data_IF_101107731032
#
_entry.id   IF_101107731032
#
_cell.length_a   1.000
_cell.length_b   1.000
_cell.length_c   1.000
_cell.angle_alpha   90.00
_cell.angle_beta   90.00
_cell.angle_gamma   90.00
#
_symmetry.space_group_name_H-M   'P 1'
#
loop_
_entity.id
_entity.type
_entity.pdbx_description
1 polymer ?
#
# COMPACT_ATOMS: atom_id res chain seq x y z
N UNK A 1 -5.19 6.74 -13.43
CA UNK A 1 -6.47 8.02 -14.14
C UNK A 1 -7.52 8.15 -12.84
N UNK A 2 -8.37 9.03 -12.96
CA UNK A 2 -8.98 9.44 -12.31
C UNK A 2 -10.26 9.79 -13.32
N UNK A 3 -11.36 9.33 -12.71
CA UNK A 3 -13.14 9.92 -13.33
C UNK A 3 -13.14 11.08 -12.79
N UNK A 4 -13.47 12.41 -13.83
CA UNK A 4 -13.51 13.57 -13.74
C UNK A 4 -14.24 13.86 -12.81
N UNK A 5 -14.52 15.19 -12.55
CA UNK A 5 -15.21 15.86 -11.44
C UNK A 5 -16.46 16.46 -12.14
N UNK A 6 -16.38 16.70 -13.12
CA UNK A 6 -17.61 16.87 -14.16
C UNK A 6 -17.86 16.58 -15.30
N UNK A 7 -18.92 16.50 -15.49
CA UNK A 7 -19.72 15.73 -16.85
C UNK A 7 -19.12 14.12 -16.49
N UNK A 8 -19.58 13.32 -15.61
CA UNK A 8 -19.24 12.10 -15.17
C UNK A 8 -20.25 10.99 -16.30
N UNK A 9 -19.46 10.25 -17.32
CA UNK A 9 -20.57 9.53 -18.18
C UNK A 9 -20.03 8.16 -17.51
N UNK A 10 -21.00 6.86 -17.95
CA UNK A 10 -20.27 5.46 -17.45
C UNK A 10 -18.79 5.29 -18.45
N UNK A 11 -18.38 6.20 -19.87
CA UNK A 11 -17.67 5.58 -20.90
C UNK A 11 -16.18 5.94 -19.58
N UNK A 12 -16.69 7.11 -18.83
CA UNK A 12 -15.27 7.90 -18.02
C UNK A 12 -15.02 6.44 -16.81
N UNK A 13 -15.74 6.20 -16.34
CA UNK A 13 -15.67 5.07 -15.21
C UNK A 13 -15.07 3.76 -15.82
N UNK A 14 -15.98 2.93 -17.01
CA UNK A 14 -15.31 2.44 -17.37
C UNK A 14 -13.45 2.51 -17.90
N UNK A 15 -13.30 3.89 -18.64
CA UNK A 15 -11.75 4.01 -18.90
C UNK A 15 -11.03 3.60 -17.44
N UNK A 16 -11.75 4.26 -16.18
CA UNK A 16 -10.95 4.03 -15.26
C UNK A 16 -10.66 2.89 -14.49
N UNK A 17 -11.98 2.11 -14.13
CA UNK A 17 -12.80 0.62 -13.83
C UNK A 17 -12.60 -0.18 -14.78
N UNK A 18 -12.10 -0.40 -15.63
CA UNK A 18 -12.47 -1.42 -16.39
C UNK A 18 -14.04 -2.09 -16.93
N UNK A 19 -14.63 -2.71 -17.55
CA UNK A 19 -15.53 -3.58 -17.94
C UNK A 19 -15.48 -4.11 -19.43
N UNK A 20 -16.77 -4.53 -20.17
CA UNK A 20 -16.91 -4.68 -21.33
C UNK A 20 -18.17 -4.01 -21.89
N UNK A 21 -18.37 -3.82 -22.99
CA UNK A 21 -19.39 -3.39 -23.93
C UNK A 21 -20.43 -4.72 -23.93
N UNK A 22 -22.04 -4.02 -23.54
CA UNK A 22 -22.66 -3.06 -23.23
C UNK A 22 -22.39 -2.63 -21.78
N UNK A 23 -22.03 -1.13 -21.75
CA UNK A 23 -21.38 -0.91 -20.35
C UNK A 23 -22.90 -0.76 -19.47
N UNK A 24 -22.84 -1.31 -17.72
CA UNK A 24 -24.32 -1.35 -17.02
C UNK A 24 -23.90 -0.44 -16.22
N UNK A 25 -24.28 0.95 -15.31
CA UNK A 25 -23.66 0.91 -13.81
C UNK A 25 -23.77 -0.09 -12.88
N UNK A 26 -24.48 -1.05 -13.34
CA UNK A 26 -24.64 -2.31 -11.91
C UNK A 26 -22.95 -3.17 -11.87
N UNK A 27 -23.01 -2.99 -12.88
CA UNK A 27 -21.24 -4.02 -13.30
C UNK A 27 -20.07 -3.40 -12.03
N UNK A 28 -20.49 -1.94 -11.42
CA UNK A 28 -19.15 -1.08 -10.58
C UNK A 28 -19.71 -0.98 -9.10
N UNK A 29 -20.23 -2.06 -8.66
CA UNK A 29 -20.55 -2.10 -7.31
C UNK A 29 -19.17 -2.55 -6.57
N UNK A 30 -19.02 -1.97 -5.64
CA UNK A 30 -17.41 -2.22 -4.51
C UNK A 30 -17.63 -3.25 -4.10
N UNK A 31 -16.55 -4.45 -4.53
CA UNK A 31 -16.29 -5.55 -4.23
C UNK A 31 -16.98 -6.53 -5.67
N UNK A 32 -17.71 -5.76 -6.27
CA UNK A 32 -17.73 -6.82 -8.02
C UNK A 32 -16.14 -6.60 -8.75
N UNK A 33 -16.53 -7.32 -10.09
CA UNK A 33 -15.64 -7.45 -10.56
C UNK A 33 -14.85 -6.61 -11.45
N UNK A 34 -15.01 -4.87 -11.21
CA UNK A 34 -14.82 -3.89 -11.70
C UNK A 34 -13.95 -2.92 -10.70
N UNK A 35 -14.81 -2.78 -9.20
CA UNK A 35 -14.46 -2.27 -8.02
C UNK A 35 -13.81 -2.32 -6.76
N UNK A 36 -12.79 -3.11 -6.64
CA UNK A 36 -12.33 -3.44 -5.68
C UNK A 36 -12.89 -3.10 -4.43
N UNK A 37 -13.33 -4.51 -3.40
CA UNK A 37 -13.81 -4.35 -1.85
C UNK A 37 -13.37 -3.08 -1.39
N UNK A 38 -11.38 -3.24 -1.34
CA UNK A 38 -11.03 -1.54 -1.05
C UNK A 38 -11.44 -0.95 -1.47
N UNK A 39 -12.05 -0.62 -2.35
CA UNK A 39 -12.25 0.87 -2.82
C UNK A 39 -12.06 1.98 -2.16
N UNK A 40 -11.43 3.11 -2.08
CA UNK A 40 -11.50 4.11 -0.96
C UNK A 40 -12.34 5.28 -1.36
N UNK A 41 -12.50 6.21 -0.94
CA UNK A 41 -13.23 7.54 -1.28
C UNK A 41 -12.39 8.24 -1.91
N UNK A 42 -13.57 9.03 -3.05
CA UNK A 42 -12.38 9.49 -4.06
C UNK A 42 -13.11 10.52 -3.39
N UNK A 43 -13.48 11.43 -2.72
CA UNK A 43 -14.24 12.86 -2.13
C UNK A 43 -15.44 12.85 -2.77
N UNK A 44 -16.45 11.86 -3.32
CA UNK A 44 -17.32 12.84 -3.38
C UNK A 44 -18.58 11.73 -2.95
N UNK A 45 -17.83 10.78 -2.46
CA UNK A 45 -18.61 9.21 -1.23
C UNK A 45 -18.12 7.77 -1.69
N UNK A 46 -18.47 6.97 -1.28
CA UNK A 46 -18.03 5.64 -1.09
C UNK A 46 -19.16 4.89 -2.22
N UNK A 47 -17.75 4.12 -3.06
CA UNK A 47 -19.30 3.16 -4.06
C UNK A 47 -19.45 2.73 -3.40
N UNK A 48 -20.91 2.15 -3.48
CA UNK A 48 -22.03 1.53 -2.83
C UNK A 48 -21.16 -0.04 -3.33
N UNK A 49 -21.72 -1.17 -2.39
CA UNK A 49 -21.46 -2.20 -2.30
C UNK A 49 -22.89 -3.02 -2.75
N UNK A 50 -24.21 -2.41 -2.93
CA UNK A 50 -25.33 -3.00 -3.28
C UNK A 50 -26.04 -1.87 -3.07
N UNK A 51 -27.23 -1.97 -3.76
CA UNK A 51 -28.11 -0.96 -3.37
C UNK A 51 -28.63 -0.05 -4.83
N UNK A 52 -28.68 1.71 -4.31
CA UNK A 52 -29.09 2.41 -5.26
C UNK A 52 -27.37 2.91 -5.77
N UNK A 53 -27.03 2.85 -7.03
CA UNK A 53 -25.80 3.11 -7.21
C UNK A 53 -26.09 4.42 -8.29
N UNK A 54 -25.37 5.81 -8.28
CA UNK A 54 -25.27 7.23 -8.94
C UNK A 54 -24.08 7.14 -9.55
N UNK A 55 -23.72 7.79 -10.73
CA UNK A 55 -22.86 7.65 -11.67
C UNK A 55 -21.95 9.30 -10.83
N UNK A 56 -22.69 9.78 -10.18
CA UNK A 56 -22.04 10.92 -9.19
C UNK A 56 -21.18 10.58 -8.15
N UNK A 57 -21.29 9.10 -7.79
CA UNK A 57 -20.56 8.69 -6.61
C UNK A 57 -18.89 8.22 -7.17
N UNK A 58 -18.90 8.30 -8.74
CA UNK A 58 -17.97 8.30 -9.38
C UNK A 58 -16.74 9.41 -9.55
N UNK A 59 -17.06 10.63 -9.17
CA UNK A 59 -16.50 12.01 -9.23
C UNK A 59 -15.28 11.56 -8.50
N UNK A 60 -14.19 12.02 -9.07
CA UNK A 60 -12.64 11.84 -8.64
C UNK A 60 -12.46 10.54 -8.45
N UNK A 61 -12.65 9.80 -8.31
CA UNK A 61 -12.85 8.08 -8.12
C UNK A 61 -11.35 7.61 -9.27
N UNK A 62 -10.29 7.28 -8.38
CA UNK A 62 -9.73 6.70 -8.93
C UNK A 62 -9.83 4.71 -8.45
N UNK A 63 -9.27 3.92 -9.14
CA UNK A 63 -9.18 2.70 -9.02
C UNK A 63 -7.71 2.29 -8.22
N UNK A 64 -8.13 2.23 -7.02
CA UNK A 64 -7.23 1.53 -6.02
C UNK A 64 -7.17 1.25 -4.91
N UNK A 65 -6.03 -0.19 -4.61
CA UNK A 65 -6.17 -0.84 -3.64
C UNK A 65 -5.88 0.59 -1.77
N UNK A 66 -6.82 -0.07 -0.94
CA UNK A 66 -6.38 0.82 -0.07
C UNK A 66 -6.57 -0.19 1.22
N UNK A 67 -5.82 0.32 2.09
CA UNK A 67 -5.47 -0.92 3.13
C UNK A 67 -4.79 0.00 4.19
N UNK A 68 -5.08 -0.42 5.86
CA UNK A 68 -4.21 0.24 6.78
C UNK A 68 -3.67 -1.03 7.94
N UNK A 69 -2.34 -1.25 8.18
CA UNK A 69 -2.19 -2.23 8.56
C UNK A 69 -1.60 -1.88 10.08
N UNK A 70 -1.60 -2.37 11.35
CA UNK A 70 -0.92 -2.19 12.58
C UNK A 70 -0.27 -3.45 12.86
N UNK A 71 1.49 -2.89 12.71
CA UNK A 71 2.25 -4.07 13.76
C UNK A 71 2.22 -4.02 14.76
N UNK A 72 1.82 -5.14 15.94
CA UNK A 72 1.28 -5.10 17.41
C UNK A 72 2.17 -5.93 17.64
N UNK A 73 3.11 -6.31 17.28
CA UNK A 73 3.95 -8.02 17.80
C UNK A 73 5.51 -7.70 17.01
N UNK A 74 6.54 -7.94 17.08
CA UNK A 74 7.86 -7.75 16.92
C UNK A 74 7.68 -9.10 15.79
N UNK A 75 8.54 -8.15 14.70
CA UNK A 75 8.35 -8.71 13.26
C UNK A 75 10.07 -8.75 12.90
N UNK A 76 10.13 -9.87 11.80
CA UNK A 76 11.69 -9.97 11.60
C UNK A 76 11.18 -9.95 9.88
N UNK A 77 12.32 -8.74 9.10
CA UNK A 77 12.29 -9.04 7.61
C UNK A 77 10.84 -8.23 7.18
N UNK A 78 10.12 -7.79 7.70
CA UNK A 78 9.07 -7.57 7.13
C UNK A 78 9.30 -6.83 5.33
N UNK A 79 7.98 -7.61 5.02
CA UNK A 79 7.99 -7.49 3.03
C UNK A 79 6.90 -6.91 3.14
N UNK A 80 6.56 -5.43 2.51
CA UNK A 80 5.25 -4.92 2.41
C UNK A 80 4.03 -5.55 1.20
N UNK A 81 5.23 -5.85 0.01
CA UNK A 81 4.77 -6.40 -1.13
C UNK A 81 3.93 -8.07 -0.75
N UNK A 82 4.48 -8.41 0.40
CA UNK A 82 4.19 -10.07 0.58
C UNK A 82 3.05 -9.72 1.83
N UNK A 83 3.17 -8.62 2.33
CA UNK A 83 1.77 -7.99 3.09
C UNK A 83 0.51 -8.02 2.45
N UNK A 84 0.85 -6.53 1.42
CA UNK A 84 0.11 -6.53 0.73
C UNK A 84 -0.81 -7.46 -0.36
N UNK A 85 -0.31 -7.99 -0.80
CA UNK A 85 -0.85 -9.61 -1.14
C UNK A 85 -1.71 -10.63 -0.65
N UNK A 86 -0.83 -10.99 1.15
CA UNK A 86 -1.94 -11.09 2.19
C UNK A 86 -3.10 -10.58 2.50
N UNK A 87 -3.07 -9.29 2.26
CA UNK A 87 -4.06 -8.44 2.46
C UNK A 87 -5.28 -8.03 1.41
N UNK A 88 -5.34 -8.88 0.10
CA UNK A 88 -5.53 -9.42 -1.24
C UNK A 88 -5.41 -8.10 -2.46
N UNK A 89 -4.21 -7.55 -2.54
CA UNK A 89 -3.95 -6.80 -3.58
C UNK A 89 -3.50 -7.76 -4.22
N UNK A 90 -3.84 -7.47 -5.84
CA UNK A 90 -3.91 -7.81 -6.90
C UNK A 90 -2.35 -7.98 -7.87
N UNK A 91 -1.69 -6.93 -7.24
CA UNK A 91 -0.31 -6.81 -7.65
C UNK A 91 -0.56 -5.98 -8.86
N UNK A 92 -1.54 -5.58 -9.69
CA UNK A 92 -1.53 -4.60 -10.70
C UNK A 92 -1.87 -3.12 -10.31
N UNK A 93 -3.30 -2.93 -9.02
CA UNK A 93 -3.77 -1.46 -9.05
C UNK A 93 -2.91 -0.62 -8.34
N UNK A 94 -2.81 0.39 -8.03
CA UNK A 94 -1.67 1.39 -7.00
C UNK A 94 -2.50 1.15 -5.57
N UNK A 95 -1.28 1.67 -4.87
CA UNK A 95 -1.78 0.98 -3.11
C UNK A 95 -1.79 2.42 -2.66
N UNK A 96 -2.79 2.21 -1.91
CA UNK A 96 -2.95 3.71 -0.80
C UNK A 96 -2.99 2.91 0.84
N UNK A 97 -2.00 2.73 1.57
CA UNK A 97 -1.50 1.93 2.34
C UNK A 97 -0.74 2.48 3.55
N UNK A 98 -1.49 2.53 5.08
CA UNK A 98 -1.62 3.38 5.88
C UNK A 98 -0.73 2.03 7.01
N UNK A 99 0.34 2.18 6.97
CA UNK A 99 0.95 0.90 7.96
C UNK A 99 1.62 1.48 9.54
N UNK A 100 1.13 1.07 10.47
CA UNK A 100 1.08 1.57 11.65
C UNK A 100 2.54 0.76 12.77
N UNK A 101 3.29 1.24 13.28
CA UNK A 101 4.41 0.29 14.05
C UNK A 101 4.23 1.00 15.83
N UNK A 102 3.32 -0.30 16.82
CA UNK A 102 2.88 0.38 17.77
C UNK A 102 4.24 0.54 18.63
N UNK A 103 3.67 1.64 19.50
CA UNK A 103 4.99 1.56 20.62
C UNK A 103 5.62 0.48 21.53
N UNK A 104 7.02 0.36 21.55
CA UNK A 104 7.55 -0.87 22.18
C UNK A 104 7.91 -1.62 20.71
N UNK A 105 7.08 -2.23 20.03
CA UNK A 105 7.19 -2.88 19.06
C UNK A 105 8.87 -2.72 18.11
N UNK A 106 9.45 -4.00 17.94
CA UNK A 106 10.39 -3.62 16.99
C UNK A 106 10.76 -4.68 15.76
N UNK A 107 10.26 -4.02 14.62
CA UNK A 107 10.24 -3.97 13.57
C UNK A 107 12.53 -4.72 13.14
N UNK A 108 12.71 -5.76 12.89
CA UNK A 108 13.98 -6.03 12.63
C UNK A 108 14.66 -6.88 11.59
N UNK A 109 15.94 -6.60 11.63
CA UNK A 109 16.58 -7.94 10.36
C UNK A 109 17.71 -8.70 11.12
N UNK A 110 17.62 -10.09 10.67
CA UNK A 110 18.33 -11.29 11.04
C UNK A 110 19.08 -11.49 10.17
N UNK A 111 19.35 -10.56 9.01
CA UNK A 111 20.33 -10.82 7.74
C UNK A 111 20.91 -9.53 7.35
N UNK A 112 22.01 -9.52 7.36
CA UNK A 112 22.67 -7.89 7.00
C UNK A 112 22.51 -7.59 5.33
N UNK A 113 21.66 -8.49 4.69
CA UNK A 113 21.49 -8.88 3.29
C UNK A 113 19.64 -7.98 2.93
N UNK A 114 19.70 -8.31 3.88
CA UNK A 114 17.58 -8.09 4.03
C UNK A 114 17.06 -6.92 4.50
N UNK A 115 16.71 -5.79 4.62
CA UNK A 115 16.41 -4.85 5.40
C UNK A 115 15.14 -5.12 6.09
N UNK A 116 15.24 -4.59 7.35
CA UNK A 116 14.03 -4.51 8.45
C UNK A 116 12.64 -4.48 8.08
N UNK A 117 12.46 -3.41 7.29
CA UNK A 117 11.07 -3.29 6.75
C UNK A 117 11.66 -2.91 4.74
N UNK A 118 10.92 -3.48 4.00
CA UNK A 118 11.34 -3.78 2.51
C UNK A 118 9.93 -2.88 1.77
N UNK A 119 9.65 -1.99 1.68
CA UNK A 119 8.64 -1.28 0.20
C UNK A 119 8.48 -2.44 -0.95
N UNK A 120 9.71 -2.75 -1.48
CA UNK A 120 9.33 -3.14 -2.49
C UNK A 120 9.64 -2.42 -3.89
N UNK A 121 10.06 -2.59 -4.92
CA UNK A 121 10.30 -1.86 -5.91
C UNK A 121 8.73 -2.05 -6.96
N UNK A 122 8.09 -3.27 -6.44
CA UNK A 122 6.54 -3.77 -7.52
C UNK A 122 5.56 -3.32 -7.60
N UNK A 123 5.65 -1.46 -6.70
CA UNK A 123 4.23 -0.62 -6.59
C UNK A 123 3.97 -0.14 -7.73
N UNK A 124 2.86 -0.40 -7.89
CA UNK A 124 2.49 0.73 -9.40
C UNK A 124 2.75 2.18 -9.26
N UNK A 125 3.00 3.04 -10.72
CA UNK A 125 3.20 4.48 -10.39
C UNK A 125 1.42 5.19 -9.50
N UNK A 126 1.74 6.05 -8.72
CA UNK A 126 0.44 5.80 -7.66
C UNK A 126 0.26 5.61 -6.49
N UNK A 127 0.96 4.92 -6.30
CA UNK A 127 1.08 4.26 -5.27
C UNK A 127 1.64 5.20 -4.12
N UNK A 128 1.09 5.00 -2.75
CA UNK A 128 1.40 5.51 -1.59
C UNK A 128 1.27 4.86 -0.38
N UNK A 129 2.53 4.71 0.43
CA UNK A 129 3.17 4.02 1.37
C UNK A 129 3.20 5.29 2.26
N UNK A 130 2.50 5.04 3.70
CA UNK A 130 2.51 5.88 4.65
C UNK A 130 3.18 4.95 6.15
N UNK A 131 3.69 5.42 6.52
CA UNK A 131 4.30 4.70 7.77
C UNK A 131 4.74 5.60 9.12
N UNK A 132 3.97 4.94 9.89
CA UNK A 132 3.28 5.78 11.45
C UNK A 132 4.56 5.11 12.45
N UNK A 133 5.14 5.09 12.62
CA UNK A 133 6.44 5.06 13.24
C UNK A 133 6.40 4.89 14.93
N UNK A 134 5.49 4.34 15.72
CA UNK A 134 6.24 4.32 17.78
C UNK A 134 6.84 4.06 17.83
N UNK A 135 7.77 2.73 17.51
CA UNK A 135 8.02 1.51 17.60
C UNK A 135 9.57 1.76 17.18
N UNK A 136 10.42 0.84 16.71
CA UNK A 136 11.81 0.62 16.08
C UNK A 136 11.67 -0.41 15.35
N UNK A 137 12.98 0.28 14.18
CA UNK A 137 12.93 -0.29 12.98
C UNK A 137 14.34 -0.44 12.79
N UNK A 138 15.38 -1.57 13.43
CA UNK A 138 16.54 -2.30 13.30
C UNK A 138 16.89 -3.06 12.61
N UNK A 139 17.84 -2.60 11.69
CA UNK A 139 18.62 -3.76 10.58
C UNK A 139 19.69 -4.06 11.47
N UNK A 140 19.84 -5.39 10.67
CA UNK A 140 20.97 -6.44 11.32
C UNK A 140 22.69 -5.42 11.42
N UNK A 141 22.95 -5.43 12.26
CA UNK A 141 24.57 -4.94 12.05
C UNK A 141 25.49 -5.53 11.12
N UNK A 142 26.78 -5.14 10.44
CA UNK A 142 27.87 -6.42 10.25
C UNK A 142 28.69 -6.91 10.71
N UNK A 143 28.83 -7.99 11.22
CA UNK A 143 29.89 -8.93 11.56
C UNK A 143 31.22 -7.70 12.38
N UNK A 144 31.27 -8.02 13.77
CA UNK A 144 32.16 -7.10 14.15
C UNK A 144 33.73 -7.20 12.89
N UNK A 145 34.49 -6.16 13.46
CA UNK A 145 35.42 -6.49 12.55
C UNK A 145 36.29 -7.44 13.64
N UNK A 146 37.58 -8.32 12.95
CA UNK A 146 38.55 -8.57 13.92
C UNK A 146 38.97 -8.08 14.34
N UNK A 147 38.82 -7.46 15.98
CA UNK A 147 39.50 -6.96 16.68
C UNK A 147 41.35 -6.78 17.13
N UNK A 148 41.96 -7.46 15.71
CA UNK A 148 43.31 -7.54 15.71
C UNK A 148 43.80 -6.16 14.55
N UNK A 149 43.07 -5.42 14.16
CA UNK A 149 43.25 -3.93 13.05
C UNK A 149 43.20 -2.86 13.92
N UNK A 150 42.39 -2.48 14.76
CA UNK A 150 42.06 -1.17 15.00
C UNK A 150 40.84 -0.41 14.68
N UNK A 151 40.71 -0.68 13.41
CA UNK A 151 39.58 -0.34 12.61
C UNK A 151 38.38 -0.57 12.70
N UNK A 152 37.82 0.41 13.26
CA UNK A 152 35.99 0.81 13.40
C UNK A 152 35.15 0.44 11.97
N UNK A 153 35.14 -0.66 11.86
CA UNK A 153 34.15 -0.52 10.65
C UNK A 153 32.61 0.12 10.69
N UNK A 154 32.12 1.22 10.40
CA UNK A 154 31.17 1.95 10.45
C UNK A 154 30.13 1.45 9.42
N UNK A 155 30.36 -0.02 8.72
CA UNK A 155 29.78 -0.18 7.79
C UNK A 155 28.61 -1.04 8.10
N UNK A 156 28.25 -0.82 9.01
CA UNK A 156 27.00 -1.74 9.50
C UNK A 156 25.77 -1.61 9.82
N UNK A 157 25.10 0.06 9.75
CA UNK A 157 24.26 0.52 9.37
C UNK A 157 23.15 1.24 8.45
N UNK A 158 22.79 0.26 7.60
CA UNK A 158 21.04 0.71 6.46
C UNK A 158 20.40 0.93 7.15
N UNK A 159 19.80 2.04 7.90
CA UNK A 159 18.49 2.74 8.05
C UNK A 159 18.22 3.58 6.95
N UNK A 160 17.04 3.21 6.41
CA UNK A 160 16.30 4.05 5.69
C UNK A 160 15.56 4.59 6.34
N UNK A 161 15.19 5.81 6.65
CA UNK A 161 13.95 6.64 6.93
C UNK A 161 13.56 7.32 6.15
N UNK A 162 12.63 7.13 5.27
CA UNK A 162 11.47 8.44 4.42
C UNK A 162 10.70 8.18 5.37
N UNK A 163 10.98 10.13 5.64
CA UNK A 163 9.99 10.40 6.63
C UNK A 163 9.65 11.77 5.68
N UNK A 164 8.44 11.90 5.10
CA UNK A 164 7.95 13.11 4.44
C UNK A 164 7.38 13.91 5.86
#
# INVERSE_FOLDING_TARGET
MTVPITNVGLSAIQTNFGGANPIALSEYYRGGANVPASQGNGGYGVVAASGPLSVGTFRNQEKVFTTAYTISVDTTNLNLITLLTSLGWDGIVPVRMDVTINSGIVVSSNNTAIPALAIGSALPSGSIVRIYNYGYIIGMGGAGGNGNTGHIDTSGVKALLIMD
#
